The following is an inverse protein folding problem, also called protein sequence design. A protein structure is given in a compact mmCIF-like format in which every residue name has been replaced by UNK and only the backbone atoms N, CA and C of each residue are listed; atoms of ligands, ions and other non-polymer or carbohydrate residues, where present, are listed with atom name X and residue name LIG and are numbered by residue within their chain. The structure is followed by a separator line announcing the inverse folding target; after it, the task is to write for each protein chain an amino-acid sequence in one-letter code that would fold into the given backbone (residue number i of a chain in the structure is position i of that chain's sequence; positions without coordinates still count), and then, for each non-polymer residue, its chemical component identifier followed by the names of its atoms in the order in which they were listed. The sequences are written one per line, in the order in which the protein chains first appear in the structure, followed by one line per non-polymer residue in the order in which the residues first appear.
data_IF_999036177874
#
_entry.id   IF_999036177874
#
_cell.length_a   1.000
_cell.length_b   1.000
_cell.length_c   1.000
_cell.angle_alpha   90.00
_cell.angle_beta   90.00
_cell.angle_gamma   90.00
#
_symmetry.space_group_name_H-M   'P 1'
#
loop_
_entity.id
_entity.type
_entity.pdbx_description
1 polymer ?
#
# COMPACT_ATOMS: atom_id res chain seq x y z
N UNK A 1 -9.46 -5.65 -4.04
CA UNK A 1 -8.39 -5.88 -2.84
C UNK A 1 -9.38 -6.37 -1.56
N UNK A 2 -10.26 -5.24 -0.97
CA UNK A 2 -10.84 -5.59 0.24
C UNK A 2 -11.94 -7.33 0.16
N UNK A 3 -12.37 -7.65 -1.02
CA UNK A 3 -13.47 -8.89 -0.81
C UNK A 3 -12.10 -9.94 -1.04
N UNK A 4 -10.81 -9.80 -1.54
CA UNK A 4 -9.72 -10.43 -1.35
C UNK A 4 -9.16 -11.21 -0.19
N UNK A 5 -9.25 -9.75 0.81
CA UNK A 5 -8.19 -9.75 1.92
C UNK A 5 -9.50 -10.68 3.27
N UNK A 6 -11.01 -10.21 2.65
CA UNK A 6 -11.60 -10.90 3.84
C UNK A 6 -11.93 -12.69 3.79
N UNK A 7 -11.54 -13.09 2.51
CA UNK A 7 -11.01 -14.79 2.31
C UNK A 7 -9.72 -15.26 2.77
N UNK A 8 -8.57 -14.35 2.61
CA UNK A 8 -7.65 -14.62 3.15
C UNK A 8 -7.60 -14.63 4.58
N UNK A 9 -6.81 -15.74 4.96
CA UNK A 9 -6.35 -16.10 6.64
C UNK A 9 -5.43 -14.96 7.04
N UNK A 10 -5.96 -14.64 8.04
CA UNK A 10 -5.01 -13.37 8.65
C UNK A 10 -3.62 -13.62 8.64
N UNK A 11 -3.17 -14.92 9.07
CA UNK A 11 -1.83 -15.28 9.64
C UNK A 11 -1.07 -16.00 8.41
N UNK A 12 -2.01 -16.08 7.03
CA UNK A 12 -1.45 -16.34 5.91
C UNK A 12 0.22 -15.82 5.37
N UNK A 13 1.30 -16.15 4.85
CA UNK A 13 2.29 -15.30 4.39
C UNK A 13 1.54 -14.86 3.03
N UNK A 14 1.26 -13.09 3.09
CA UNK A 14 0.97 -12.26 1.91
C UNK A 14 1.81 -12.86 0.46
N UNK A 15 2.93 -13.19 0.48
CA UNK A 15 4.05 -13.08 -0.48
C UNK A 15 3.47 -14.83 -0.85
N UNK A 16 2.97 -15.56 -0.97
CA UNK A 16 2.46 -17.03 -0.85
C UNK A 16 0.61 -16.95 -1.79
N UNK A 17 0.27 -15.71 -1.16
CA UNK A 17 -1.00 -15.58 -2.23
C UNK A 17 -0.50 -14.86 -3.34
N UNK A 18 -0.63 -15.65 -4.68
CA UNK A 18 -0.18 -14.94 -5.32
C UNK A 18 -1.46 -13.62 -6.72
N UNK A 19 -3.11 -13.72 -6.07
CA UNK A 19 -3.77 -12.55 -6.27
C UNK A 19 -3.42 -11.59 -6.10
N UNK A 20 -3.31 -11.57 -4.87
CA UNK A 20 -3.07 -10.20 -3.51
C UNK A 20 -1.93 -9.52 -3.81
N UNK A 21 -0.70 -10.62 -4.18
CA UNK A 21 0.61 -10.02 -4.53
C UNK A 21 0.23 -9.38 -5.82
N UNK A 22 0.01 -9.78 -7.16
CA UNK A 22 -0.17 -9.19 -8.50
C UNK A 22 -1.53 -7.75 -7.58
N UNK A 23 -2.22 -7.57 -7.50
CA UNK A 23 -2.95 -6.42 -7.30
C UNK A 23 -2.38 -5.47 -6.49
N UNK A 24 -1.60 -6.07 -5.83
CA UNK A 24 -0.50 -4.75 -4.69
C UNK A 24 0.77 -4.45 -5.64
N UNK A 25 1.42 -5.60 -6.63
CA UNK A 25 2.03 -4.42 -7.73
C UNK A 25 1.71 -3.52 -9.00
N UNK A 26 0.27 -4.31 -9.08
CA UNK A 26 -0.34 -2.90 -10.29
C UNK A 26 -0.83 -1.47 -9.05
N UNK A 27 -1.19 -2.12 -7.90
CA UNK A 27 -1.32 -0.55 -7.02
C UNK A 27 0.03 0.16 -7.16
N UNK A 28 0.97 -0.47 -6.89
CA UNK A 28 2.53 0.03 -6.46
C UNK A 28 2.74 0.44 -7.94
N UNK A 29 2.93 0.03 -9.32
CA UNK A 29 3.18 0.20 -10.77
C UNK A 29 2.43 1.09 -10.91
N UNK A 30 1.14 1.71 -10.83
CA UNK A 30 0.58 2.62 -10.83
C UNK A 30 0.60 4.29 -10.18
N UNK A 31 0.60 4.04 -8.90
CA UNK A 31 0.71 5.18 -7.84
C UNK A 31 2.74 5.76 -8.20
N UNK A 32 3.28 4.79 -7.98
CA UNK A 32 4.71 5.20 -7.50
C UNK A 32 5.70 4.92 -8.82
N UNK A 33 5.16 4.59 -9.57
CA UNK A 33 5.94 4.67 -11.20
C UNK A 33 7.64 3.56 -11.28
N UNK A 34 8.46 4.01 -11.64
CA UNK A 34 9.44 3.70 -11.48
C UNK A 34 10.02 2.29 -12.05
N UNK A 35 10.88 1.82 -10.61
CA UNK A 35 11.39 0.37 -10.61
C UNK A 35 9.58 -0.74 -10.01
N UNK A 36 8.63 -0.08 -9.17
CA UNK A 36 7.88 -0.61 -9.22
C UNK A 36 6.96 -1.17 -10.13
N UNK A 37 7.35 -0.48 -11.54
CA UNK A 37 6.48 -0.93 -12.65
C UNK A 37 6.96 -2.50 -13.50
N UNK A 38 8.41 -2.28 -13.05
CA UNK A 38 8.97 -3.42 -13.90
C UNK A 38 9.38 -4.86 -12.59
N UNK A 39 9.45 -4.81 -11.03
CA UNK A 39 9.59 -5.58 -10.32
C UNK A 39 9.00 -6.68 -10.81
N UNK A 40 10.08 -7.71 -10.58
CA UNK A 40 9.29 -9.14 -10.21
C UNK A 40 8.33 -9.36 -9.76
N UNK A 41 7.68 -10.64 -9.21
CA UNK A 41 6.81 -11.36 -8.45
C UNK A 41 7.94 -11.75 -7.28
N UNK A 42 9.14 -11.93 -7.65
CA UNK A 42 10.21 -12.44 -6.50
C UNK A 42 10.88 -11.13 -5.60
N UNK A 43 10.86 -10.03 -6.33
CA UNK A 43 11.44 -9.18 -5.95
C UNK A 43 10.48 -8.31 -5.54
N UNK A 44 9.35 -8.70 -5.61
CA UNK A 44 7.97 -7.33 -4.64
C UNK A 44 8.31 -8.63 -3.42
N UNK A 45 8.85 -8.14 -2.34
CA UNK A 45 8.42 -8.52 -0.76
C UNK A 45 6.95 -7.84 -0.04
N UNK A 46 6.23 -8.82 0.28
CA UNK A 46 4.89 -7.94 0.88
C UNK A 46 5.41 -8.50 2.61
N UNK A 47 5.34 -7.57 3.58
CA UNK A 47 5.37 -8.14 4.68
C UNK A 47 4.01 -7.21 5.85
N UNK A 48 2.77 -8.44 6.07
CA UNK A 48 1.56 -7.85 7.34
C UNK A 48 2.47 -7.26 7.73
N UNK A 49 2.16 -5.96 8.32
CA UNK A 49 2.22 -5.28 10.14
C UNK A 49 0.97 -5.48 10.58
N UNK A 50 1.59 -5.19 11.69
CA UNK A 50 0.39 -5.41 13.12
C UNK A 50 -0.17 -3.51 13.19
N UNK A 51 -1.55 -3.88 13.03
CA UNK A 51 -2.57 -2.57 13.05
C UNK A 51 -3.83 -2.92 13.81
N UNK A 52 -4.68 -1.49 13.38
CA UNK A 52 -5.76 -1.68 14.37
C UNK A 52 -6.78 -2.67 13.85
N UNK A 53 -8.06 -2.71 14.34
CA UNK A 53 -9.09 -3.60 14.00
C UNK A 53 -10.16 -2.86 12.19
N UNK A 54 -9.45 -1.94 12.40
CA UNK A 54 -10.21 -0.88 11.07
C UNK A 54 -9.55 -1.21 9.35
N UNK A 55 -8.33 -2.01 9.63
CA UNK A 55 -7.45 -1.67 8.27
C UNK A 55 -6.79 -2.94 8.41
N UNK A 56 -6.16 -3.36 7.42
CA UNK A 56 -4.98 -4.22 7.32
C UNK A 56 -3.29 -3.51 6.63
N UNK A 57 -2.58 -3.73 6.78
CA UNK A 57 -1.46 -2.73 7.06
C UNK A 57 -0.26 -3.69 5.97
N UNK A 58 0.33 -3.26 5.83
CA UNK A 58 1.13 -4.31 4.17
C UNK A 58 2.36 -3.38 4.16
N UNK A 59 3.50 -4.13 4.45
CA UNK A 59 4.49 -3.29 4.07
C UNK A 59 4.87 -3.52 2.71
N UNK A 60 5.48 -3.19 1.53
CA UNK A 60 5.61 -3.65 0.26
C UNK A 60 7.00 -3.26 0.33
N UNK A 61 7.73 -4.02 0.05
CA UNK A 61 9.73 -3.10 -0.41
C UNK A 61 10.02 -4.27 -1.70
N UNK A 62 10.90 -3.35 -2.76
CA UNK A 62 11.66 -4.02 -3.40
C UNK A 62 13.35 -4.36 -2.89
N UNK A 63 13.37 -6.16 -3.12
CA UNK A 63 14.91 -5.98 -3.05
C UNK A 63 15.89 -5.49 -3.74
N UNK A 64 17.09 -5.76 -2.72
CA UNK A 64 18.04 -4.93 -3.20
C UNK A 64 18.36 -5.42 -4.40
N UNK A 65 17.73 -6.23 -5.14
CA UNK A 65 18.33 -6.51 -6.62
C UNK A 65 17.30 -5.94 -7.37
N UNK A 66 16.76 -5.32 -7.38
CA UNK A 66 15.61 -4.13 -8.42
C UNK A 66 15.61 -2.84 -7.41
N UNK A 67 16.31 -2.08 -6.98
CA UNK A 67 16.38 -0.86 -6.43
C UNK A 67 15.64 0.40 -7.16
N UNK A 68 15.37 1.32 -6.84
CA UNK A 68 14.56 2.55 -7.01
C UNK A 68 15.37 2.79 -7.87
N UNK A 69 14.90 3.84 -9.34
CA UNK A 69 15.53 4.00 -10.36
C UNK A 69 15.61 5.58 -10.39
N UNK A 70 14.54 6.08 -10.21
CA UNK A 70 14.46 7.82 -9.63
C UNK A 70 14.04 8.26 -8.17
N UNK A 71 12.70 8.90 -8.19
CA UNK A 71 12.75 9.52 -6.99
C UNK A 71 11.59 8.54 -5.89
N UNK A 72 11.23 7.53 -6.27
CA UNK A 72 9.94 6.34 -5.95
C UNK A 72 11.14 6.13 -4.93
N UNK A 73 10.01 5.80 -3.69
CA UNK A 73 10.52 4.75 -2.28
C UNK A 73 11.09 3.30 -2.69
N UNK A 74 12.02 2.96 -2.05
CA UNK A 74 12.38 1.60 -2.02
C UNK A 74 11.09 0.28 -1.56
N UNK A 75 10.43 0.97 -0.29
CA UNK A 75 9.12 0.40 0.40
C UNK A 75 8.01 1.83 0.36
N UNK A 76 6.98 1.17 0.41
CA UNK A 76 5.76 1.56 1.11
C UNK A 76 4.69 0.94 1.82
N UNK A 77 4.08 1.47 2.83
CA UNK A 77 2.82 1.19 3.53
C UNK A 77 1.48 0.99 2.72
N UNK A 78 0.83 -0.19 2.17
CA UNK A 78 0.07 -0.28 1.93
C UNK A 78 -0.90 -0.34 2.73
N UNK A 79 -2.11 0.45 2.96
CA UNK A 79 -3.12 0.28 3.85
C UNK A 79 -4.50 0.16 3.21
N UNK A 80 -5.54 -0.92 3.51
CA UNK A 80 -6.31 -1.39 3.19
C UNK A 80 -7.79 -1.41 4.46
N UNK A 81 -8.69 -0.76 4.05
CA UNK A 81 -9.92 -0.20 4.67
C UNK A 81 -11.06 -1.24 4.52
N UNK A 82 -11.88 -1.52 5.30
CA UNK A 82 -13.14 -2.82 5.52
C UNK A 82 -14.17 -2.00 5.76
N UNK A 83 -14.67 -0.71 5.76
CA UNK A 83 -15.77 0.30 5.58
C UNK A 83 -16.35 0.40 4.50
N UNK A 84 -17.49 0.58 4.82
CA UNK A 84 -17.92 0.84 3.68
C UNK A 84 -18.03 2.68 3.19
N UNK A 85 -17.64 2.80 1.34
CA UNK A 85 -16.95 3.57 1.58
C UNK A 85 -18.34 4.69 1.01
N UNK A 86 -18.74 5.44 1.23
CA UNK A 86 -18.79 6.87 0.96
C UNK A 86 -18.45 7.97 -0.11
N UNK A 87 -19.03 8.34 -1.05
CA UNK A 87 -18.03 9.83 -1.69
C UNK A 87 -18.01 10.45 -1.00
N UNK A 88 -18.77 11.17 0.19
CA UNK A 88 -18.12 12.64 0.89
C UNK A 88 -17.12 11.47 1.77
N UNK A 89 -16.95 10.04 2.30
CA UNK A 89 -16.11 9.87 3.34
C UNK A 89 -14.27 10.05 2.15
N UNK A 90 -14.78 9.51 1.09
CA UNK A 90 -13.48 9.85 -0.16
C UNK A 90 -12.91 10.74 -0.07
N UNK A 91 -13.72 11.96 -0.74
CA UNK A 91 -13.66 13.22 -0.59
C UNK A 91 -12.81 13.79 0.57
N UNK A 92 -13.08 13.92 1.37
CA UNK A 92 -12.93 14.35 2.90
C UNK A 92 -11.56 13.25 3.08
N UNK A 93 -11.41 12.65 2.97
CA UNK A 93 -9.87 11.86 3.96
C UNK A 93 -9.03 11.98 2.03
N UNK A 94 -9.53 12.09 1.35
CA UNK A 94 -8.51 12.45 0.14
C UNK A 94 -8.00 13.94 0.38
N UNK A 95 -8.72 14.68 0.76
CA UNK A 95 -8.41 16.63 1.20
C UNK A 95 -7.59 16.72 2.36
N UNK A 96 -8.01 15.66 3.41
CA UNK A 96 -7.19 15.37 4.47
C UNK A 96 -5.61 14.94 4.40
N UNK A 97 -5.71 13.75 4.18
CA UNK A 97 -4.50 13.08 4.17
C UNK A 97 -3.24 13.49 3.28
N UNK A 98 -4.08 14.54 2.12
CA UNK A 98 -2.96 15.39 0.99
C UNK A 98 -2.48 16.60 1.88
N UNK A 99 -3.50 17.25 2.79
CA UNK A 99 -3.46 18.39 3.88
C UNK A 99 -1.71 17.76 4.37
N UNK A 100 -2.48 17.16 5.41
CA UNK A 100 -1.29 16.47 6.44
C UNK A 100 0.23 15.96 5.42
N UNK A 101 0.45 15.63 4.61
CA UNK A 101 1.79 14.98 3.59
C UNK A 101 1.80 16.48 3.47
N UNK A 102 1.26 17.45 2.64
CA UNK A 102 2.00 18.59 1.97
C UNK A 102 2.54 19.64 3.00
N UNK A 103 2.16 19.59 4.37
CA UNK A 103 2.58 20.45 5.33
C UNK A 103 3.28 18.98 6.32
N UNK A 104 3.99 18.16 5.72
CA UNK A 104 4.76 17.22 6.70
C UNK A 104 4.00 16.97 8.37
N UNK A 105 2.72 16.74 8.58
CA UNK A 105 2.24 16.88 9.84
C UNK A 105 1.47 15.19 9.89
N UNK A 106 2.21 14.41 9.18
CA UNK A 106 2.01 12.93 8.92
C UNK A 106 2.94 12.42 7.49
N UNK A 107 2.72 10.80 7.60
CA UNK A 107 3.42 10.15 6.58
C UNK A 107 3.32 10.92 5.28
N UNK A 108 4.22 10.94 4.67
CA UNK A 108 3.93 11.43 2.41
C UNK A 108 3.24 10.37 2.30
N UNK A 109 1.88 11.39 1.64
CA UNK A 109 0.89 10.48 0.70
C UNK A 109 1.45 10.13 -0.79
N UNK A 110 1.42 8.78 -0.73
CA UNK A 110 1.46 8.72 -2.51
C UNK A 110 0.33 8.10 -3.47
N UNK A 111 -0.72 7.57 -3.10
CA UNK A 111 -2.03 7.63 -3.85
C UNK A 111 -2.88 6.98 -2.81
N UNK A 112 -4.28 7.35 -3.00
CA UNK A 112 -5.45 6.89 -2.62
C UNK A 112 -6.09 6.05 -3.69
N UNK A 113 -6.57 5.01 -3.57
CA UNK A 113 -7.89 4.36 -4.23
C UNK A 113 -8.91 3.74 -3.59
N UNK A 114 -10.06 2.88 -4.48
CA UNK A 114 -11.09 2.25 -3.77
C UNK A 114 -10.73 1.27 -2.75
N UNK A 115 -10.76 1.41 -1.48
CA UNK A 115 -10.64 0.62 -0.41
C UNK A 115 -9.50 0.89 0.49
N UNK A 116 -8.55 1.84 0.21
CA UNK A 116 -6.93 1.89 0.73
C UNK A 116 -5.90 3.29 0.27
N UNK A 117 -5.16 3.10 0.32
CA UNK A 117 -4.16 4.30 0.49
C UNK A 117 -2.62 3.23 0.26
N UNK A 118 -1.65 3.77 -0.41
CA UNK A 118 -0.52 3.81 -0.03
C UNK A 118 0.48 5.42 0.78
N UNK A 119 1.31 4.78 1.44
CA UNK A 119 1.92 5.94 2.46
C UNK A 119 3.11 5.59 2.84
N UNK A 120 3.81 6.38 3.16
CA UNK A 120 5.15 5.99 3.45
C UNK A 120 5.28 5.60 5.12
N UNK A 121 6.17 4.52 5.42
CA UNK A 121 6.28 3.48 6.33
C UNK A 121 7.22 4.44 7.25
N UNK A 122 6.73 4.56 8.48
CA UNK A 122 7.78 5.54 9.26
C UNK A 122 7.47 4.16 10.25
N UNK A 123 9.00 3.78 10.31
CA UNK A 123 9.50 2.79 11.60
C UNK A 123 9.26 3.42 12.97
N UNK A 124 8.53 2.71 14.00
CA UNK A 124 8.58 2.32 15.32
C UNK A 124 9.57 2.35 15.86
#
# INVERSE_FOLDING_TARGET
MKELLSTMDPQADPNTHKEFKEKTHVVCARFLGGAWKTVSHEDLKINRVKGGMSNMLFLCRLTENHPPIKNEPDKVLLRVYFNPETESHLVAESVIFTLFSERHLGPKLYGIFSGGRLEEYIPV
#
